data_IF_381459152557
#
_entry.id   IF_381459152557
#
_cell.length_a   1.000
_cell.length_b   1.000
_cell.length_c   1.000
_cell.angle_alpha   90.00
_cell.angle_beta   90.00
_cell.angle_gamma   90.00
#
_symmetry.space_group_name_H-M   'P 1'
#
loop_
_entity.id
_entity.type
_entity.pdbx_description
1 polymer ?
#
# COMPACT_ATOMS: atom_id res chain seq x y z
N UNK A 1 -4.94 20.47 -4.57
CA UNK A 1 -3.76 20.64 -4.64
C UNK A 1 -3.06 20.03 -5.50
N UNK A 2 -3.22 19.57 -6.67
CA UNK A 2 -2.54 18.53 -7.34
C UNK A 2 -1.04 19.00 -7.15
N UNK A 3 -0.10 18.64 -6.86
CA UNK A 3 0.89 18.52 -6.92
C UNK A 3 2.35 17.77 -7.74
N UNK A 4 0.96 16.40 -8.23
CA UNK A 4 1.42 15.83 -9.87
C UNK A 4 0.31 15.56 -10.56
N UNK A 5 0.76 14.91 -11.67
CA UNK A 5 -0.42 14.56 -12.44
C UNK A 5 -1.38 13.33 -11.92
N UNK A 6 -2.23 13.04 -12.36
CA UNK A 6 -2.48 11.58 -11.93
C UNK A 6 -2.51 10.18 -12.62
N UNK A 7 -1.16 10.38 -13.74
CA UNK A 7 -0.79 8.97 -13.98
C UNK A 7 0.48 9.27 -13.63
N UNK A 8 0.87 10.61 -13.00
CA UNK A 8 2.58 10.35 -11.99
C UNK A 8 1.90 9.63 -10.77
N UNK A 9 0.91 9.99 -10.10
CA UNK A 9 0.45 10.04 -8.69
C UNK A 9 0.11 8.20 -9.04
N UNK A 10 -0.44 7.60 -9.85
CA UNK A 10 -0.75 6.23 -10.22
C UNK A 10 1.07 5.57 -10.74
N UNK A 11 1.67 6.12 -11.16
CA UNK A 11 3.26 5.28 -11.31
C UNK A 11 3.65 5.10 -10.01
N UNK A 12 3.92 6.43 -9.16
CA UNK A 12 4.68 6.18 -7.75
C UNK A 12 3.67 5.17 -6.62
N UNK A 13 2.33 4.89 -7.09
CA UNK A 13 1.89 3.95 -5.84
C UNK A 13 1.92 2.50 -6.86
N UNK A 14 1.98 2.51 -7.94
CA UNK A 14 2.61 1.17 -8.59
C UNK A 14 3.96 0.74 -8.21
N UNK A 15 4.81 1.34 -8.25
CA UNK A 15 5.97 1.25 -7.80
C UNK A 15 6.36 1.17 -6.46
N UNK A 16 5.67 1.63 -4.94
CA UNK A 16 5.46 1.60 -3.92
C UNK A 16 5.07 0.50 -3.77
N UNK A 17 3.91 -0.45 -4.31
CA UNK A 17 2.66 -1.51 -3.58
C UNK A 17 3.78 -2.99 -4.51
N UNK A 18 4.47 -2.74 -5.60
CA UNK A 18 4.76 -4.14 -5.99
C UNK A 18 6.01 -3.88 -5.81
N UNK A 19 6.22 -5.88 -5.26
CA UNK A 19 7.51 -5.73 -4.57
C UNK A 19 8.31 -6.66 -5.59
N UNK A 20 8.53 -6.07 -6.98
CA UNK A 20 9.36 -7.04 -7.73
C UNK A 20 10.69 -6.41 -7.58
N UNK A 21 12.26 -7.09 -6.79
CA UNK A 21 13.50 -7.02 -6.86
C UNK A 21 14.14 -6.34 -7.32
N UNK A 22 13.77 -6.01 -8.89
CA UNK A 22 15.05 -5.73 -9.75
C UNK A 22 13.86 -4.07 -10.62
N UNK A 23 12.85 -3.91 -9.99
CA UNK A 23 12.02 -2.71 -10.46
C UNK A 23 11.46 -3.27 -12.14
N UNK A 24 10.39 -2.53 -12.49
CA UNK A 24 9.80 -2.29 -13.77
C UNK A 24 10.18 -1.48 -14.70
N UNK A 25 10.72 -1.92 -15.82
CA UNK A 25 10.46 -1.24 -17.09
C UNK A 25 9.13 -0.11 -17.80
N UNK A 26 9.63 0.66 -18.49
CA UNK A 26 8.66 1.54 -18.92
C UNK A 26 7.31 0.55 -20.03
N UNK A 27 7.86 -0.13 -20.07
CA UNK A 27 6.80 -1.19 -21.00
C UNK A 27 5.73 -1.76 -19.86
N UNK A 28 6.51 -2.63 -19.32
CA UNK A 28 5.79 -2.73 -18.37
C UNK A 28 4.80 -2.16 -17.12
N UNK A 29 5.08 -0.72 -16.68
CA UNK A 29 4.31 0.70 -15.90
C UNK A 29 3.43 0.42 -16.86
N UNK A 30 3.69 1.08 -18.47
CA UNK A 30 2.48 1.33 -19.28
C UNK A 30 1.46 0.16 -19.31
N UNK A 31 2.10 -0.49 -19.38
CA UNK A 31 0.86 -2.11 -19.91
C UNK A 31 0.10 -2.19 -18.75
N UNK A 32 0.14 -1.76 -17.52
CA UNK A 32 -0.32 -1.62 -15.73
C UNK A 32 -1.14 -0.50 -15.83
N UNK A 33 -0.67 0.62 -16.26
CA UNK A 33 -1.21 1.47 -16.01
C UNK A 33 -2.00 2.04 -16.99
N UNK A 34 -2.60 1.23 -17.99
CA UNK A 34 -2.98 1.30 -18.97
C UNK A 34 -2.68 2.79 -19.90
N UNK A 35 -1.15 3.26 -19.77
CA UNK A 35 -1.54 4.30 -21.04
C UNK A 35 0.00 4.08 -21.77
N UNK A 36 0.39 5.31 -22.81
CA UNK A 36 1.24 5.10 -24.05
C UNK A 36 2.83 4.40 -23.06
N UNK A 37 3.63 4.03 -23.88
CA UNK A 37 4.82 3.54 -23.66
C UNK A 37 5.47 5.22 -23.55
N UNK A 38 5.36 6.32 -24.35
CA UNK A 38 5.97 7.53 -24.65
C UNK A 38 5.44 7.87 -23.22
N UNK A 39 4.35 8.33 -22.51
CA UNK A 39 3.79 8.73 -21.35
C UNK A 39 4.55 8.27 -20.25
N UNK A 40 4.67 6.64 -20.27
CA UNK A 40 5.51 6.51 -18.99
C UNK A 40 6.95 6.78 -19.20
N UNK A 41 7.56 6.75 -20.25
CA UNK A 41 8.94 7.07 -20.35
C UNK A 41 8.90 8.38 -19.68
N UNK A 42 7.96 9.29 -19.91
CA UNK A 42 8.38 10.65 -20.25
C UNK A 42 8.11 10.81 -18.76
N UNK A 43 7.34 10.46 -17.77
CA UNK A 43 7.24 10.36 -16.49
C UNK A 43 8.12 9.61 -15.37
N UNK A 44 8.85 8.71 -16.18
CA UNK A 44 9.74 8.00 -15.61
C UNK A 44 10.96 8.63 -15.01
N UNK A 45 11.49 9.45 -16.69
CA UNK A 45 12.26 10.92 -16.90
C UNK A 45 12.29 11.92 -16.06
N UNK A 46 11.07 12.39 -15.83
CA UNK A 46 11.11 13.14 -14.90
C UNK A 46 10.76 12.96 -13.63
N UNK A 47 10.71 11.79 -13.05
CA UNK A 47 10.81 11.68 -11.56
C UNK A 47 12.32 10.90 -11.47
N UNK A 48 13.09 10.25 -12.42
CA UNK A 48 14.51 10.23 -11.97
C UNK A 48 15.05 11.60 -12.17
N UNK A 49 14.94 12.72 -12.83
CA UNK A 49 15.60 13.72 -12.47
C UNK A 49 15.47 14.33 -11.12
N UNK A 50 14.50 14.34 -10.24
CA UNK A 50 13.86 15.21 -9.46
C UNK A 50 14.27 13.52 -8.27
N UNK A 51 15.16 12.60 -8.16
CA UNK A 51 15.69 11.54 -7.47
C UNK A 51 14.50 10.78 -7.37
N UNK A 52 13.26 11.21 -7.73
CA UNK A 52 12.24 10.09 -6.99
C UNK A 52 12.03 8.90 -6.79
N UNK A 53 12.87 8.22 -8.66
CA UNK A 53 13.32 6.84 -9.02
C UNK A 53 14.30 6.45 -9.12
N UNK A 54 14.82 5.51 -9.27
CA UNK A 54 16.36 5.31 -9.51
C UNK A 54 16.17 4.07 -10.62
N UNK A 55 16.96 4.40 -11.80
CA UNK A 55 17.41 3.69 -12.74
C UNK A 55 18.42 2.89 -12.67
N UNK A 56 17.99 1.58 -13.13
CA UNK A 56 19.27 0.40 -13.31
C UNK A 56 18.98 -0.53 -14.41
N UNK A 57 20.31 -0.23 -15.03
CA UNK A 57 20.53 -1.49 -16.03
C UNK A 57 19.91 -3.06 -16.10
N UNK A 58 19.18 -3.58 -16.46
CA UNK A 58 19.29 -5.02 -16.49
C UNK A 58 18.93 -5.82 -17.63
N UNK A 59 20.19 -6.11 -18.10
CA UNK A 59 20.42 -7.08 -19.74
C UNK A 59 20.47 -5.42 -20.41
N UNK A 60 19.16 -5.67 -21.38
CA UNK A 60 18.87 -4.55 -22.51
C UNK A 60 18.03 -4.13 -22.08
N UNK A 61 17.11 -3.67 -20.39
CA UNK A 61 16.42 -2.90 -20.35
C UNK A 61 16.77 -2.19 -19.21
N UNK A 62 16.25 -0.25 -19.33
CA UNK A 62 16.48 -0.40 -17.64
C UNK A 62 15.46 -0.10 -17.08
N UNK A 63 15.39 -0.81 -15.90
CA UNK A 63 14.13 -0.74 -14.90
C UNK A 63 14.34 0.27 -13.62
N UNK A 64 13.29 0.57 -13.19
CA UNK A 64 12.78 1.60 -11.95
C UNK A 64 12.85 1.36 -10.81
N UNK A 65 13.14 1.65 -9.89
CA UNK A 65 12.66 1.38 -8.48
C UNK A 65 11.90 3.11 -7.52
N UNK A 66 11.63 3.09 -6.64
CA UNK A 66 11.08 4.32 -5.76
C UNK A 66 12.91 4.52 -4.95
N UNK A 67 13.23 5.88 -5.32
CA UNK A 67 14.50 6.15 -3.69
C UNK A 67 14.09 6.57 -2.85
N UNK A 68 13.55 5.12 -2.01
CA UNK A 68 13.13 5.39 -0.93
C UNK A 68 13.92 5.66 0.30
N UNK A 69 15.46 5.58 -0.15
CA UNK A 69 16.74 6.88 1.02
C UNK A 69 16.11 8.44 0.92
N UNK A 70 15.53 8.40 -0.40
CA UNK A 70 15.44 10.16 -0.20
C UNK A 70 14.41 10.30 0.47
N UNK A 71 14.13 11.37 1.66
CA UNK A 71 13.34 11.84 2.20
C UNK A 71 11.82 12.78 1.58
N UNK A 72 12.19 13.01 0.65
CA UNK A 72 11.34 13.41 -0.15
C UNK A 72 10.01 12.86 -1.10
N UNK A 73 11.26 11.42 -1.35
CA UNK A 73 10.22 10.75 -2.59
C UNK A 73 9.18 9.47 -1.40
N UNK A 74 9.82 9.44 -0.09
CA UNK A 74 9.25 8.73 0.80
C UNK A 74 7.90 9.82 1.58
N UNK A 75 7.96 10.93 1.68
CA UNK A 75 7.14 11.79 2.00
C UNK A 75 5.68 11.80 1.38
N UNK A 76 5.91 11.85 -0.02
CA UNK A 76 5.20 11.82 -1.11
C UNK A 76 4.64 10.56 -1.29
N UNK A 77 5.45 9.32 -0.82
CA UNK A 77 4.53 8.25 -0.70
C UNK A 77 3.62 8.33 0.45
N UNK A 78 3.70 8.65 1.79
CA UNK A 78 2.59 8.72 2.48
C UNK A 78 1.64 9.65 2.17
N UNK A 79 2.06 10.50 1.73
CA UNK A 79 0.76 11.71 1.04
C UNK A 79 -0.11 11.01 -0.15
N UNK A 80 0.35 10.16 -0.70
CA UNK A 80 -0.33 9.21 -2.09
C UNK A 80 -1.15 8.56 -1.19
N UNK A 81 -0.59 8.05 0.28
CA UNK A 81 -1.65 6.41 0.65
C UNK A 81 -2.76 6.90 1.30
N UNK A 82 -2.53 8.58 2.31
CA UNK A 82 -3.20 9.43 2.59
C UNK A 82 -4.52 9.68 1.51
N UNK A 83 -4.55 10.23 0.43
CA UNK A 83 -5.01 10.34 -0.58
C UNK A 83 -6.12 9.41 -1.19
N UNK A 84 -5.30 7.83 -1.17
CA UNK A 84 -6.27 6.75 -1.28
C UNK A 84 -6.99 6.63 -0.47
N UNK A 85 -6.45 6.42 1.02
CA UNK A 85 -7.86 6.40 2.21
C UNK A 85 -8.67 7.43 1.92
N UNK A 86 -8.81 8.71 1.42
CA UNK A 86 -10.09 9.74 1.37
C UNK A 86 -10.76 9.55 0.05
N UNK A 87 -10.30 8.07 -0.33
CA UNK A 87 -11.07 7.97 -1.79
C UNK A 87 -12.06 6.94 -1.58
N UNK A 88 -11.63 6.24 -0.29
CA UNK A 88 -12.80 5.45 0.25
C UNK A 88 -14.10 5.39 0.13
N UNK A 89 -14.78 4.70 -0.04
CA UNK A 89 -16.84 4.77 -0.25
C UNK A 89 -17.14 3.92 0.22
N UNK A 90 -18.71 4.26 0.38
CA UNK A 90 -19.69 2.62 1.06
C UNK A 90 -18.99 2.19 2.33
N UNK A 91 -19.32 0.87 2.11
CA UNK A 91 -19.09 0.32 3.29
C UNK A 91 -17.17 0.49 4.15
N UNK A 92 -16.76 0.16 2.89
CA UNK A 92 -15.40 0.44 2.95
C UNK A 92 -15.06 1.70 3.70
N UNK A 93 -15.25 2.92 3.62
CA UNK A 93 -15.36 4.43 4.21
C UNK A 93 -15.61 4.00 5.92
N UNK A 94 -17.21 3.18 5.74
CA UNK A 94 -17.45 3.17 7.22
C UNK A 94 -17.01 2.44 7.91
N UNK A 95 -16.41 1.76 7.53
CA UNK A 95 -15.41 0.46 8.28
C UNK A 95 -13.56 1.36 8.55
N UNK A 96 -13.77 1.87 7.87
CA UNK A 96 -12.10 2.58 7.84
C UNK A 96 -12.52 4.13 9.17
N UNK A 97 -13.13 4.26 9.13
CA UNK A 97 -14.07 5.43 10.14
C UNK A 97 -13.65 4.84 11.11
N UNK A 98 -14.26 3.50 11.57
CA UNK A 98 -14.42 2.99 12.92
C UNK A 98 -12.89 2.33 13.17
N UNK A 99 -12.12 1.82 12.47
CA UNK A 99 -11.04 0.70 12.52
C UNK A 99 -10.04 1.74 13.04
N UNK A 100 -9.61 3.17 12.20
CA UNK A 100 -8.55 4.04 12.67
C UNK A 100 -8.72 4.54 14.04
N UNK A 101 -9.73 4.44 14.49
CA UNK A 101 -9.85 4.75 15.93
C UNK A 101 -8.77 3.98 16.92
N UNK A 102 -8.46 2.71 16.83
CA UNK A 102 -8.22 1.66 17.52
C UNK A 102 -6.29 2.25 17.01
N UNK A 103 -6.22 2.64 18.80
CA UNK A 103 -4.76 3.60 18.94
C UNK A 103 -3.43 2.57 18.79
N UNK A 104 -3.81 2.06 18.97
CA UNK A 104 -2.67 0.46 19.95
C UNK A 104 -2.12 -0.31 18.93
N UNK A 105 -2.64 0.02 17.42
CA UNK A 105 -1.65 -0.38 16.35
C UNK A 105 -1.09 0.62 15.85
N UNK A 106 0.43 0.08 14.93
CA UNK A 106 1.26 1.02 14.43
C UNK A 106 1.17 1.07 13.10
N UNK A 107 0.01 -0.25 12.12
CA UNK A 107 -0.32 0.03 11.18
C UNK A 107 -1.39 -0.50 11.14
N UNK A 108 -2.56 -0.39 10.16
CA UNK A 108 -3.93 -1.00 10.11
C UNK A 108 -4.11 -0.56 8.49
N UNK A 109 -4.34 -2.17 7.85
CA UNK A 109 -4.88 -2.19 6.01
C UNK A 109 -6.14 -3.01 6.28
N UNK A 110 -7.05 -2.05 5.87
CA UNK A 110 -8.62 -2.90 4.85
C UNK A 110 -7.97 -4.02 4.05
N UNK A 111 -8.69 -5.01 3.80
CA UNK A 111 -8.30 -5.77 2.71
C UNK A 111 -9.52 -6.33 2.43
N UNK A 112 -9.50 -7.24 1.38
CA UNK A 112 -10.57 -8.19 0.73
C UNK A 112 -11.56 -7.87 0.21
N UNK A 113 -12.68 -8.81 0.80
CA UNK A 113 -13.94 -8.35 -0.70
C UNK A 113 -14.65 -6.62 -0.27
N UNK A 114 -14.68 -6.46 1.10
CA UNK A 114 -15.11 -5.20 1.06
C UNK A 114 -14.48 -3.91 0.59
N UNK A 115 -13.65 -4.01 -0.22
CA UNK A 115 -12.72 -3.11 -0.92
C UNK A 115 -13.37 -3.29 -2.53
N UNK A 116 -13.59 -4.42 -2.61
CA UNK A 116 -14.11 -4.60 -4.10
C UNK A 116 -15.36 -5.25 -5.17
N UNK A 117 -16.00 -5.68 -4.06
CA UNK A 117 -17.34 -6.11 -4.04
C UNK A 117 -18.91 -5.20 -3.31
N UNK A 118 -19.58 -5.46 -3.71
CA UNK A 118 -20.51 -4.62 -2.97
C UNK A 118 -21.38 -5.58 -2.19
N UNK A 119 -21.42 -7.12 -2.18
CA UNK A 119 -21.72 -7.64 -1.37
C UNK A 119 -20.46 -8.58 -0.79
N UNK A 120 -20.23 -8.65 0.47
CA UNK A 120 -19.67 -9.28 1.29
C UNK A 120 -19.75 -10.13 2.57
N UNK A 121 -18.61 -10.81 2.97
CA UNK A 121 -19.50 -11.78 4.03
C UNK A 121 -18.93 -11.28 5.36
N UNK A 122 -17.53 -10.84 5.03
CA UNK A 122 -16.76 -10.44 6.36
C UNK A 122 -15.75 -9.10 5.75
N UNK A 123 -14.79 -8.50 6.69
CA UNK A 123 -13.97 -7.16 6.99
C UNK A 123 -12.96 -7.47 7.24
N UNK A 124 -12.14 -8.04 6.42
CA UNK A 124 -10.51 -8.31 6.71
C UNK A 124 -9.51 -7.10 7.37
N UNK A 125 -8.94 -7.27 7.82
CA UNK A 125 -8.20 -5.90 8.79
C UNK A 125 -6.97 -6.56 8.70
N UNK A 126 -5.55 -6.33 8.48
CA UNK A 126 -4.01 -6.89 8.93
C UNK A 126 -4.26 -5.04 10.31
N UNK A 127 -3.79 -5.57 11.71
CA UNK A 127 -3.18 -4.78 12.36
C UNK A 127 -1.96 -5.31 13.05
N UNK A 128 -1.11 -4.11 12.57
CA UNK A 128 0.35 -4.24 12.92
C UNK A 128 0.83 -4.12 14.23
N UNK A 129 0.53 -4.92 15.29
CA UNK A 129 0.85 -4.49 16.57
C UNK A 129 1.15 -5.91 17.47
N UNK A 130 1.29 -5.52 18.94
CA UNK A 130 1.54 -6.34 19.75
C UNK A 130 0.48 -6.21 20.82
N UNK A 131 -0.74 -5.95 20.58
CA UNK A 131 -1.74 -6.02 21.54
C UNK A 131 -3.06 -6.52 21.47
N UNK A 132 -2.47 -8.25 20.73
CA UNK A 132 -3.53 -8.97 20.07
C UNK A 132 -5.04 -9.33 21.01
N UNK A 133 -4.61 -8.98 22.19
CA UNK A 133 -6.40 -9.21 23.16
C UNK A 133 -7.51 -8.29 22.75
N UNK A 134 -6.50 -6.88 22.43
CA UNK A 134 -7.54 -5.19 22.59
C UNK A 134 -7.64 -5.64 21.38
N UNK A 135 -6.89 -6.00 20.59
CA UNK A 135 -7.61 -5.94 18.75
C UNK A 135 -8.36 -6.57 18.83
N UNK A 136 -8.62 -7.88 19.40
CA UNK A 136 -9.64 -9.34 18.85
C UNK A 136 -10.96 -8.26 20.09
N UNK A 137 -10.72 -7.77 21.29
CA UNK A 137 -11.95 -7.34 21.95
C UNK A 137 -12.30 -6.21 21.17
N UNK A 138 -11.48 -5.08 20.20
CA UNK A 138 -11.96 -3.88 19.74
C UNK A 138 -12.90 -4.39 18.42
N UNK A 139 -12.19 -5.57 17.85
CA UNK A 139 -13.48 -6.26 16.45
C UNK A 139 -14.39 -6.68 16.90
N UNK A 140 -14.74 -7.51 17.97
CA UNK A 140 -15.62 -8.09 18.50
C UNK A 140 -16.90 -6.63 18.77
N UNK A 141 -16.69 -6.00 19.33
CA UNK A 141 -17.39 -5.07 19.93
C UNK A 141 -17.90 -3.77 18.41
N UNK A 142 -16.83 -3.57 17.35
CA UNK A 142 -17.32 -3.38 16.03
C UNK A 142 -18.01 -4.27 15.62
N UNK A 143 -18.45 -5.43 15.57
CA UNK A 143 -18.90 -6.57 15.30
C UNK A 143 -20.16 -6.60 15.43
N UNK A 144 -20.10 -6.31 16.74
CA UNK A 144 -21.72 -6.14 17.37
C UNK A 144 -22.83 -4.89 16.85
N UNK A 145 -21.89 -3.75 16.71
CA UNK A 145 -22.51 -2.74 15.99
C UNK A 145 -22.69 -2.36 14.75
N UNK A 146 -21.72 -3.04 13.71
CA UNK A 146 -22.08 -3.35 12.65
C UNK A 146 -22.24 -4.56 11.56
N UNK A 147 -22.95 -4.30 10.27
CA UNK A 147 -23.76 -5.30 9.70
C UNK A 147 -22.69 -6.52 9.13
N UNK A 148 -21.10 -6.44 9.39
CA UNK A 148 -20.77 -7.59 8.90
C UNK A 148 -19.46 -7.94 10.27
N UNK A 149 -19.11 -9.13 10.57
CA UNK A 149 -17.78 -9.29 11.21
C UNK A 149 -16.73 -8.65 10.79
N UNK A 150 -16.05 -8.38 11.56
CA UNK A 150 -14.64 -7.84 11.41
C UNK A 150 -13.80 -8.71 11.79
N UNK A 151 -12.92 -9.40 11.49
CA UNK A 151 -11.77 -10.49 11.21
C UNK A 151 -10.42 -10.03 11.25
N UNK A 152 -9.94 -10.20 11.88
CA UNK A 152 -8.43 -9.27 12.40
C UNK A 152 -7.62 -10.39 11.75
N UNK A 153 -6.13 -9.67 10.90
CA UNK A 153 -5.20 -10.97 10.46
C UNK A 153 -3.97 -9.58 11.88
N UNK A 154 -3.26 -10.40 13.07
CA UNK A 154 -2.60 -9.67 13.87
C UNK A 154 -1.11 -10.34 13.56
N UNK A 155 -0.52 -9.11 13.36
CA UNK A 155 1.32 -9.45 12.89
C UNK A 155 2.22 -8.65 13.77
N UNK A 156 2.93 -8.47 14.37
CA UNK A 156 4.52 -7.66 14.65
C UNK A 156 4.66 -7.38 13.68
N UNK A 157 5.34 -6.32 13.20
CA UNK A 157 6.29 -5.77 12.17
C UNK A 157 7.37 -6.48 12.06
N UNK A 158 8.04 -7.08 12.93
CA UNK A 158 8.77 -8.36 12.39
C UNK A 158 8.64 -9.43 11.58
N UNK A 159 7.59 -9.58 11.79
CA UNK A 159 7.01 -10.96 11.27
C UNK A 159 6.41 -10.73 9.91
N UNK A 160 5.74 -9.82 9.37
CA UNK A 160 5.34 -9.03 8.76
C UNK A 160 6.29 -8.99 7.56
N UNK A 161 7.51 -8.49 7.81
CA UNK A 161 8.65 -7.93 7.05
C UNK A 161 9.16 -9.69 6.49
N UNK A 162 9.18 -10.48 7.80
CA UNK A 162 9.65 -11.76 6.90
C UNK A 162 8.63 -12.23 6.10
N UNK A 163 7.79 -12.57 6.37
CA UNK A 163 6.55 -13.14 5.40
C UNK A 163 6.61 -12.75 4.17
N UNK A 164 7.04 -11.29 3.67
CA UNK A 164 6.90 -10.60 2.65
C UNK A 164 8.00 -10.69 2.23
N UNK A 165 9.70 -10.62 2.57
CA UNK A 165 10.63 -11.82 1.84
C UNK A 165 10.60 -12.91 1.77
N UNK A 166 9.91 -13.67 2.33
CA UNK A 166 9.30 -15.02 2.12
C UNK A 166 8.30 -15.15 0.63
N UNK A 167 8.00 -13.97 0.52
CA UNK A 167 7.14 -13.80 -1.22
C UNK A 167 5.73 -14.76 -0.33
N UNK A 168 5.33 -14.41 0.61
CA UNK A 168 4.03 -14.94 0.59
C UNK A 168 2.60 -14.38 -0.23
N UNK A 169 2.39 -15.18 -0.49
CA UNK A 169 1.55 -14.50 -1.70
C UNK A 169 0.11 -14.07 -1.31
N UNK A 170 -0.61 -14.02 -0.14
CA UNK A 170 -1.71 -13.69 0.72
C UNK A 170 -1.49 -11.87 1.05
N UNK A 171 0.16 -12.23 1.70
CA UNK A 171 0.82 -11.31 2.19
C UNK A 171 1.05 -9.83 1.36
N UNK A 172 1.25 -10.73 0.39
CA UNK A 172 1.88 -9.50 -1.08
C UNK A 172 0.94 -8.98 -1.77
N UNK A 173 -0.08 -9.67 -1.90
CA UNK A 173 -1.37 -9.55 -2.22
C UNK A 173 -2.38 -8.39 -1.34
N UNK A 174 -2.21 -8.87 -0.21
CA UNK A 174 -2.85 -7.72 0.91
C UNK A 174 -2.10 -6.31 0.99
N UNK A 175 -0.78 -6.11 0.85
CA UNK A 175 0.29 -5.11 0.71
C UNK A 175 0.06 -4.32 -0.62
N UNK A 176 0.06 -4.85 -1.40
CA UNK A 176 -0.43 -4.31 -2.74
C UNK A 176 -1.73 -4.14 -2.82
N UNK A 177 -3.04 -4.38 -2.61
CA UNK A 177 -4.36 -4.12 -2.63
C UNK A 177 -4.98 -3.84 -1.35
N UNK A 178 -4.44 -3.99 -0.27
CA UNK A 178 -4.96 -3.04 0.80
C UNK A 178 -5.18 -1.63 0.81
N UNK A 179 -6.64 -0.85 1.10
CA UNK A 179 -5.97 0.47 2.06
C UNK A 179 -5.96 0.98 3.22
N UNK A 180 -4.56 1.30 3.17
CA UNK A 180 -3.94 1.55 3.99
C UNK A 180 -4.55 2.95 5.22
N UNK A 181 -5.34 2.03 6.48
CA UNK A 181 -6.35 3.09 7.25
C UNK A 181 -5.40 4.20 8.45
N UNK A 182 -4.21 3.50 9.05
CA UNK A 182 -3.38 4.41 10.01
C UNK A 182 -1.76 3.82 9.60
N UNK A 183 -1.21 4.33 9.69
CA UNK A 183 0.26 4.06 9.84
C UNK A 183 1.08 4.52 8.63
N UNK A 184 0.67 5.11 7.97
CA UNK A 184 1.18 5.73 6.11
C UNK A 184 2.89 5.42 6.17
N UNK A 185 3.42 6.35 7.14
CA UNK A 185 4.96 6.39 7.46
C UNK A 185 5.99 5.15 7.89
N UNK A 186 4.86 3.98 8.54
CA UNK A 186 5.08 2.36 8.93
C UNK A 186 5.21 1.45 7.64
N UNK A 187 4.09 2.13 6.74
CA UNK A 187 4.19 0.78 5.36
C UNK A 187 5.29 1.18 5.06
N UNK A 188 5.48 2.52 4.53
CA UNK A 188 6.70 2.83 3.39
C UNK A 188 8.19 2.39 4.21
N UNK A 189 7.82 2.49 5.43
CA UNK A 189 8.94 1.70 6.07
C UNK A 189 9.39 0.44 5.78
N UNK A 190 8.34 -0.66 6.11
CA UNK A 190 8.24 -1.85 5.66
C UNK A 190 8.77 -2.06 4.41
N UNK A 191 8.49 -1.22 3.17
CA UNK A 191 8.56 -1.49 1.92
C UNK A 191 10.07 -1.32 1.92
N UNK A 192 10.56 0.06 2.34
CA UNK A 192 12.07 0.01 2.15
C UNK A 192 12.72 -1.34 2.61
N UNK A 193 12.51 -1.80 4.11
CA UNK A 193 13.11 -3.04 4.57
C UNK A 193 12.89 -3.94 3.79
N UNK A 194 12.06 -4.34 3.14
CA UNK A 194 11.76 -5.09 1.82
C UNK A 194 12.46 -5.41 0.90
N UNK A 195 12.89 -4.23 0.17
CA UNK A 195 13.68 -3.56 -1.17
C UNK A 195 15.43 -3.78 -0.18
N UNK A 196 15.69 -3.69 0.60
CA UNK A 196 17.23 -3.80 1.10
C UNK A 196 17.73 -5.22 0.13
#
# INVERSE_FOLDING_TARGET
>A
MNMISKNTAKLIRFLLRNMEDYGYNSNQIAKYLKISVGSSFKILKDLEKNKIVIAQSIGNAINYNLNLVNPETVKLCELLLLEEKRQLSGYAKLYAESLQKFEKAELIILFGSVLTKKEFNDVDVLFVTHKSKEVNDFCLELSKIRAKHVVPLILKKGDLIKELRNKKEAIVSLMSRGAILKGESVFVEIIKNVKK
#
